data_IF_039998993362
#
_entry.id   IF_039998993362
#
_cell.length_a   1.000
_cell.length_b   1.000
_cell.length_c   1.000
_cell.angle_alpha   90.00
_cell.angle_beta   90.00
_cell.angle_gamma   90.00
#
_symmetry.space_group_name_H-M   'P 1'
#
loop_
_entity.id
_entity.type
_entity.pdbx_description
1 polymer ?
#
# COMPACT_ATOMS: atom_id res chain seq x y z
N UNK A 1 8.36 8.41 11.52
CA UNK A 1 8.04 7.35 12.33
C UNK A 1 8.48 6.67 11.66
N UNK A 2 7.80 4.84 12.46
CA UNK A 2 8.98 4.06 11.97
C UNK A 2 7.66 2.56 11.45
N UNK A 3 6.50 3.30 11.78
CA UNK A 3 5.50 2.86 10.96
C UNK A 3 4.36 2.89 10.16
N UNK A 4 4.14 3.20 9.29
CA UNK A 4 2.75 4.08 8.39
C UNK A 4 1.79 2.77 8.34
N UNK A 5 0.54 3.20 8.77
CA UNK A 5 -0.43 2.47 8.39
C UNK A 5 -1.45 3.17 7.55
N UNK A 6 -1.78 2.68 6.52
CA UNK A 6 -2.76 3.77 5.48
C UNK A 6 -4.29 2.84 5.50
N UNK A 7 -5.01 3.22 5.33
CA UNK A 7 -6.52 2.32 5.14
C UNK A 7 -6.85 3.36 3.98
N UNK A 8 -6.96 2.48 2.87
CA UNK A 8 -7.59 2.94 1.19
C UNK A 8 -6.79 4.52 0.93
N UNK A 9 -5.61 5.09 1.05
CA UNK A 9 -4.88 6.03 0.73
C UNK A 9 -4.99 6.98 -0.27
N UNK A 10 -5.68 5.99 -1.49
CA UNK A 10 -5.41 6.80 -2.92
C UNK A 10 -7.33 7.00 -3.51
N UNK A 11 -8.27 5.86 -2.76
CA UNK A 11 -9.42 5.93 -2.96
C UNK A 11 -10.56 7.25 -3.01
N UNK A 12 -9.83 8.03 -2.72
CA UNK A 12 -10.53 9.51 -3.04
C UNK A 12 -9.99 10.84 -3.81
N UNK A 13 -8.68 10.26 -4.49
CA UNK A 13 -7.93 10.61 -5.92
C UNK A 13 -8.73 10.87 -6.88
N UNK A 14 -7.74 11.73 -7.38
CA UNK A 14 -7.78 11.44 -9.30
C UNK A 14 -6.52 10.91 -9.44
N UNK A 15 -6.63 10.43 -10.57
CA UNK A 15 -5.44 9.58 -11.21
C UNK A 15 -3.50 9.78 -10.76
N UNK A 16 -3.69 11.67 -11.02
CA UNK A 16 -2.54 11.85 -11.40
C UNK A 16 -2.36 12.08 -9.71
N UNK A 17 -2.99 12.65 -8.65
CA UNK A 17 -2.92 12.85 -7.26
C UNK A 17 -2.74 11.02 -6.37
N UNK A 18 -3.40 10.05 -6.54
CA UNK A 18 -2.86 8.82 -6.62
C UNK A 18 -1.45 8.49 -6.80
N UNK A 19 -1.02 8.61 -7.83
CA UNK A 19 0.10 8.44 -8.69
C UNK A 19 0.96 9.09 -7.89
N UNK A 20 0.56 10.52 -7.25
CA UNK A 20 2.02 11.03 -6.52
C UNK A 20 2.05 10.48 -5.31
N UNK A 21 0.69 10.31 -4.37
CA UNK A 21 0.37 9.80 -3.00
C UNK A 21 1.38 8.14 -3.16
N UNK A 22 1.42 7.04 -3.92
CA UNK A 22 1.86 5.91 -3.97
C UNK A 22 3.42 5.86 -4.16
N UNK A 23 4.35 6.73 -4.51
CA UNK A 23 5.23 7.40 -5.06
C UNK A 23 5.73 7.30 -3.72
N UNK A 24 4.99 8.81 -2.94
CA UNK A 24 5.62 9.39 -2.03
C UNK A 24 5.76 8.08 -0.80
N UNK A 25 4.70 7.37 -0.53
CA UNK A 25 4.40 6.06 0.01
C UNK A 25 5.76 5.31 0.23
N UNK A 26 5.97 4.46 -0.97
CA UNK A 26 7.05 3.85 -1.87
C UNK A 26 8.26 4.14 -1.39
N UNK A 27 8.68 5.94 -1.77
CA UNK A 27 10.08 6.05 -1.59
C UNK A 27 10.11 6.22 -0.16
N UNK A 28 9.41 6.72 0.87
CA UNK A 28 9.33 6.78 2.29
C UNK A 28 9.78 5.15 3.25
N UNK A 29 9.35 3.80 2.52
CA UNK A 29 9.90 2.78 2.69
C UNK A 29 11.63 1.98 1.91
N UNK A 30 11.44 3.11 0.62
CA UNK A 30 12.57 2.76 0.36
C UNK A 30 14.06 3.74 0.86
N UNK A 31 13.17 4.74 0.86
CA UNK A 31 14.71 5.68 1.19
C UNK A 31 15.09 5.58 2.50
N UNK A 32 14.09 5.71 3.23
CA UNK A 32 14.00 6.36 5.02
C UNK A 32 14.07 4.59 5.58
N UNK A 33 13.87 4.06 5.20
CA UNK A 33 13.83 2.43 5.34
C UNK A 33 12.84 1.96 6.13
N UNK A 34 11.38 3.01 6.37
CA UNK A 34 10.17 2.58 6.68
C UNK A 34 9.52 1.55 6.91
N UNK A 35 8.53 1.05 7.71
CA UNK A 35 7.76 0.01 7.21
C UNK A 35 6.17 0.15 6.83
N UNK A 36 5.10 0.07 6.15
CA UNK A 36 4.41 0.57 5.45
C UNK A 36 3.29 -0.58 5.62
N UNK A 37 2.10 -0.18 6.22
CA UNK A 37 1.26 -1.49 6.05
C UNK A 37 0.20 -0.68 5.50
N UNK A 38 -0.42 -1.19 4.64
CA UNK A 38 -1.36 -0.65 3.67
C UNK A 38 -2.61 -1.36 3.13
N UNK A 39 -4.20 -1.00 3.19
CA UNK A 39 -5.07 -1.84 3.01
C UNK A 39 -5.38 -0.72 1.87
N UNK A 40 -5.66 -1.57 0.52
CA UNK A 40 -6.16 -1.51 -0.98
C UNK A 40 -6.83 -1.89 -1.82
N UNK A 41 -7.79 -1.63 -2.15
CA UNK A 41 -8.70 -2.91 -3.61
C UNK A 41 -7.82 -2.31 -5.09
N UNK A 42 -6.73 -1.71 -5.29
CA UNK A 42 -5.60 -1.17 -5.48
C UNK A 42 -4.71 -2.46 -6.54
N UNK A 43 -4.66 -3.63 -7.01
CA UNK A 43 -3.55 -4.68 -7.69
C UNK A 43 -2.59 -4.18 -7.63
N UNK A 44 -2.45 -3.10 -8.89
CA UNK A 44 -0.72 -2.36 -9.52
C UNK A 44 -0.24 -2.15 -8.30
N UNK A 45 -1.07 -0.97 -7.03
CA UNK A 45 -0.49 -0.80 -5.84
C UNK A 45 -0.56 -1.89 -5.19
N UNK A 46 -0.80 -2.68 -4.62
CA UNK A 46 -0.40 -3.46 -4.13
C UNK A 46 0.64 -4.40 -4.59
N UNK A 47 0.81 -4.82 -5.22
CA UNK A 47 2.22 -5.41 -6.19
C UNK A 47 4.07 -5.06 -5.86
N UNK A 48 3.16 -3.47 -5.93
CA UNK A 48 4.93 -2.86 -5.19
C UNK A 48 5.21 -3.15 -4.42
N UNK A 49 4.49 -3.80 -2.91
CA UNK A 49 4.86 -4.28 -1.43
C UNK A 49 5.55 -5.82 -1.69
N UNK A 50 6.39 -5.38 -0.94
CA UNK A 50 7.49 -6.59 -0.71
C UNK A 50 6.87 -7.95 0.09
N UNK A 51 5.34 -7.75 0.39
CA UNK A 51 4.44 -8.89 0.82
C UNK A 51 3.08 -8.27 0.57
N UNK A 52 1.80 -9.36 0.23
CA UNK A 52 0.60 -8.71 -0.32
C UNK A 52 -0.34 -9.92 0.57
N UNK A 53 -1.49 -9.56 1.02
CA UNK A 53 -2.34 -10.61 1.74
C UNK A 53 -3.44 -10.05 1.36
N UNK A 54 -4.22 -11.27 0.88
CA UNK A 54 -5.76 -11.15 0.27
C UNK A 54 -6.67 -11.61 1.62
N UNK A 55 -7.39 -10.57 1.76
CA UNK A 55 -8.86 -10.54 2.49
C UNK A 55 -10.32 -11.13 2.10
N UNK A 56 -10.50 -12.45 2.13
CA UNK A 56 -11.62 -13.33 1.62
C UNK A 56 -12.04 -13.49 2.50
N UNK A 57 -13.66 -13.86 2.84
CA UNK A 57 -14.28 -14.27 3.29
C UNK A 57 -13.80 -13.98 5.17
N UNK A 58 -13.14 -13.30 5.29
CA UNK A 58 -12.87 -12.84 6.75
C UNK A 58 -11.49 -13.95 6.85
N UNK A 59 -11.20 -14.46 5.95
CA UNK A 59 -9.16 -15.58 5.97
C UNK A 59 -8.62 -14.52 5.12
N UNK A 60 -7.50 -14.19 5.52
CA UNK A 60 -6.05 -13.28 4.97
C UNK A 60 -5.49 -14.23 4.65
N UNK A 61 -5.08 -14.69 3.03
CA UNK A 61 -3.81 -15.64 3.04
C UNK A 61 -2.78 -14.34 1.98
N UNK A 62 -1.78 -15.01 2.32
CA UNK A 62 -0.27 -14.91 1.53
C UNK A 62 -0.62 -14.88 0.33
N UNK A 63 -0.15 -14.22 -0.82
CA UNK A 63 -0.36 -13.91 -2.00
C UNK A 63 1.08 -14.68 -2.64
N UNK A 64 1.79 -15.68 -3.48
CA UNK A 64 2.67 -15.72 -4.03
C UNK A 64 3.46 -15.06 -5.04
#
# INVERSE_FOLDING_TARGET
>A
PDLIIADEPTGSLDEESSSGIETLLTDIVREEGKTLLMVTHDTQLASRCSTVYLLHNRTLQEME
#
